data_IF_495149491003
#
_entry.id   IF_495149491003
#
_cell.length_a   1.000
_cell.length_b   1.000
_cell.length_c   1.000
_cell.angle_alpha   90.00
_cell.angle_beta   90.00
_cell.angle_gamma   90.00
#
_symmetry.space_group_name_H-M   'P 1'
#
loop_
_entity.id
_entity.type
_entity.pdbx_description
1 polymer ?
#
# COMPACT_ATOMS: atom_id res chain seq x y z
N UNK A 1 6.38 12.41 13.73
CA UNK A 1 6.33 11.21 14.08
C UNK A 1 7.14 10.18 12.74
N UNK A 2 8.06 9.77 13.58
CA UNK A 2 8.90 8.76 12.35
C UNK A 2 8.69 7.64 12.27
N UNK A 3 8.03 7.32 11.07
CA UNK A 3 7.81 5.38 10.83
C UNK A 3 9.24 4.45 10.60
N UNK A 4 10.08 4.55 11.41
CA UNK A 4 10.87 4.06 11.08
C UNK A 4 11.19 2.04 11.25
N UNK A 5 10.37 1.44 11.89
CA UNK A 5 10.25 0.31 12.45
C UNK A 5 9.42 -0.55 11.53
N UNK A 6 8.55 -0.81 9.92
CA UNK A 6 7.97 -1.63 9.75
C UNK A 6 7.95 -1.95 8.27
N UNK A 7 8.81 -1.08 7.50
CA UNK A 7 9.11 -0.94 6.36
C UNK A 7 10.50 -0.89 5.61
N UNK A 8 11.44 -0.33 6.58
CA UNK A 8 12.91 -0.09 6.03
C UNK A 8 13.44 0.82 5.67
N UNK A 9 11.87 2.42 5.96
CA UNK A 9 11.84 3.67 5.05
C UNK A 9 12.22 4.69 6.46
N UNK A 10 12.76 5.70 6.63
CA UNK A 10 12.86 6.76 7.31
C UNK A 10 12.28 7.60 6.70
N UNK A 11 10.55 7.60 6.94
CA UNK A 11 9.87 8.93 6.44
C UNK A 11 9.42 9.59 7.69
N UNK A 12 9.69 10.79 7.30
CA UNK A 12 8.58 11.74 8.52
C UNK A 12 7.23 12.21 8.17
N UNK A 13 6.20 11.54 9.27
CA UNK A 13 4.66 11.79 8.93
C UNK A 13 4.28 13.01 8.96
N UNK A 14 4.48 13.29 9.55
CA UNK A 14 4.23 15.21 9.74
C UNK A 14 4.20 16.06 8.77
N UNK A 15 5.60 15.75 8.21
CA UNK A 15 5.77 16.39 6.84
C UNK A 15 4.90 15.33 5.83
N UNK A 16 4.44 14.46 5.35
CA UNK A 16 3.78 13.79 4.32
C UNK A 16 2.24 14.66 4.95
N UNK A 17 1.90 14.75 6.14
CA UNK A 17 0.82 15.07 6.37
C UNK A 17 0.84 16.63 6.29
N UNK A 18 2.18 17.27 5.99
CA UNK A 18 2.12 19.11 6.17
C UNK A 18 2.23 18.94 4.33
N UNK A 19 2.46 18.39 3.53
CA UNK A 19 2.37 18.12 1.89
C UNK A 19 0.78 17.87 1.17
N UNK A 20 0.01 17.14 2.27
CA UNK A 20 -1.67 17.27 1.58
C UNK A 20 -2.21 18.14 2.22
N UNK A 21 -2.03 19.10 3.21
CA UNK A 21 -2.67 20.27 4.28
C UNK A 21 -2.11 21.68 2.92
N UNK A 22 -1.11 21.48 2.38
CA UNK A 22 -0.14 22.50 1.75
C UNK A 22 -1.06 22.21 0.17
N UNK A 23 -1.56 21.43 -0.05
CA UNK A 23 -2.80 21.02 -1.29
C UNK A 23 -1.98 20.37 -2.69
N UNK A 24 -0.40 19.84 -2.03
CA UNK A 24 0.00 18.58 -2.79
C UNK A 24 -0.86 17.45 -3.31
N UNK A 25 -0.79 17.43 -4.99
CA UNK A 25 -1.63 16.12 -5.29
C UNK A 25 -1.03 15.16 -4.67
N UNK A 26 -2.37 14.12 -4.79
CA UNK A 26 -1.27 12.56 -3.97
C UNK A 26 -0.40 11.99 -5.29
N UNK A 27 -0.50 12.45 -6.31
CA UNK A 27 0.63 11.91 -7.45
C UNK A 27 2.23 12.40 -7.44
N UNK A 28 2.09 13.97 -6.50
CA UNK A 28 3.35 14.39 -5.86
C UNK A 28 3.71 13.56 -4.87
N UNK A 29 2.75 13.47 -4.45
CA UNK A 29 3.28 12.78 -2.76
C UNK A 29 3.47 11.32 -2.94
N UNK A 30 3.38 10.57 -3.42
CA UNK A 30 3.43 9.19 -4.06
C UNK A 30 4.88 9.05 -4.74
N UNK A 31 5.31 10.31 -5.64
CA UNK A 31 6.02 9.86 -6.02
C UNK A 31 7.65 10.80 -5.17
N UNK A 32 7.26 11.74 -4.43
CA UNK A 32 8.13 11.79 -3.56
C UNK A 32 8.34 10.90 -2.28
N UNK A 33 7.44 9.75 -2.28
CA UNK A 33 7.64 8.48 -1.55
C UNK A 33 8.49 7.61 -1.91
N UNK A 34 8.13 7.38 -3.18
CA UNK A 34 9.09 6.87 -4.31
C UNK A 34 10.38 6.80 -3.89
N UNK A 35 10.93 8.16 -4.37
CA UNK A 35 12.06 8.99 -4.19
C UNK A 35 12.81 8.74 -3.33
N UNK A 36 12.04 8.48 -2.30
CA UNK A 36 12.88 8.19 -0.81
C UNK A 36 12.84 6.71 -0.84
N UNK A 37 12.52 5.93 -1.61
CA UNK A 37 12.60 4.30 -1.76
C UNK A 37 11.24 4.16 -1.10
N UNK A 38 10.37 4.50 -0.42
CA UNK A 38 9.19 4.03 -0.15
C UNK A 38 8.42 2.69 -1.49
N UNK A 39 8.34 1.71 -1.01
CA UNK A 39 7.61 0.60 -1.81
C UNK A 39 6.09 0.82 -1.62
N UNK A 40 5.24 0.30 -2.39
CA UNK A 40 3.64 0.32 -2.39
C UNK A 40 3.28 -0.21 -1.07
N UNK A 41 3.59 -0.74 -0.11
CA UNK A 41 3.09 -1.08 1.15
C UNK A 41 3.50 -0.32 1.82
N UNK A 42 4.53 0.26 2.08
CA UNK A 42 5.21 1.51 2.71
C UNK A 42 4.55 2.57 2.55
N UNK A 43 4.40 2.80 1.30
CA UNK A 43 3.03 4.26 1.21
C UNK A 43 2.02 3.90 1.59
N UNK A 44 1.09 2.93 1.65
CA UNK A 44 0.03 2.83 2.23
C UNK A 44 -0.02 3.07 3.62
N UNK A 45 0.92 2.56 4.30
CA UNK A 45 1.26 2.36 5.61
C UNK A 45 1.13 4.16 5.88
N UNK A 46 2.17 4.75 5.10
CA UNK A 46 2.78 6.09 5.94
C UNK A 46 1.48 7.04 5.20
N UNK A 47 0.76 7.11 3.93
CA UNK A 47 -0.41 7.22 4.55
C UNK A 47 -1.60 7.39 5.05
N UNK A 48 -1.77 6.01 5.38
CA UNK A 48 -2.80 5.97 6.36
C UNK A 48 -2.69 6.54 7.96
N UNK A 49 -0.50 6.42 8.28
CA UNK A 49 -0.75 6.92 9.50
C UNK A 49 -0.32 8.35 9.54
N UNK A 50 0.30 8.88 8.57
CA UNK A 50 0.21 10.55 8.16
C UNK A 50 -1.29 11.19 8.60
N UNK A 51 -2.49 10.13 8.43
CA UNK A 51 -3.92 10.77 8.20
C UNK A 51 -4.04 11.63 6.71
N UNK A 52 -3.62 11.00 5.81
CA UNK A 52 -3.95 11.71 4.49
C UNK A 52 -5.28 10.63 3.74
N UNK A 53 -5.27 9.71 4.17
CA UNK A 53 -6.45 8.59 3.89
C UNK A 53 -6.35 7.39 4.62
N UNK A 54 -7.66 6.86 4.70
CA UNK A 54 -7.64 5.61 4.93
C UNK A 54 -7.33 4.22 4.41
N UNK A 55 -6.50 3.42 4.83
CA UNK A 55 -5.65 2.14 4.70
C UNK A 55 -6.61 1.54 3.98
N UNK A 56 -8.00 1.50 3.42
CA UNK A 56 -9.08 0.81 2.43
C UNK A 56 -8.89 1.74 0.74
N UNK A 57 -8.57 3.10 0.85
CA UNK A 57 -8.57 4.04 0.68
C UNK A 57 -7.20 3.93 -0.37
N UNK A 58 -6.14 4.15 0.33
CA UNK A 58 -4.66 3.92 0.22
C UNK A 58 -4.29 3.21 -1.13
N UNK A 59 -4.55 1.90 -0.37
CA UNK A 59 -4.42 0.30 -1.39
C UNK A 59 -5.06 0.51 -2.94
N UNK A 60 -5.63 1.20 -3.06
CA UNK A 60 -6.68 1.43 -4.68
C UNK A 60 -5.92 2.75 -5.35
N UNK A 61 -5.63 3.09 -4.33
CA UNK A 61 -5.11 4.96 -4.80
C UNK A 61 -3.56 5.08 -4.90
N UNK A 62 -2.73 4.23 -4.42
CA UNK A 62 -1.10 3.41 -4.86
C UNK A 62 -1.40 2.61 -5.63
N UNK A 63 -1.93 1.83 -5.50
CA UNK A 63 -1.78 0.40 -6.62
C UNK A 63 -2.11 1.12 -7.66
N UNK A 64 -3.32 1.66 -8.27
CA UNK A 64 -3.44 2.19 -9.66
C UNK A 64 -2.95 3.95 -10.00
N UNK A 65 -2.09 4.39 -9.44
CA UNK A 65 -1.60 5.57 -9.32
C UNK A 65 -0.67 5.53 -10.60
N UNK A 66 -0.49 6.81 -11.19
CA UNK A 66 0.43 7.05 -12.08
C UNK A 66 2.23 6.26 -11.88
N UNK A 67 2.35 7.04 -10.70
CA UNK A 67 3.51 6.56 -10.10
C UNK A 67 4.07 5.19 -9.64
N UNK A 68 3.24 4.15 -9.99
CA UNK A 68 3.36 2.48 -9.62
C UNK A 68 2.74 1.82 -11.05
N UNK A 69 2.66 2.56 -11.61
CA UNK A 69 1.83 1.74 -12.88
C UNK A 69 2.70 1.00 -13.88
N UNK A 70 4.15 1.31 -13.29
CA UNK A 70 5.00 0.43 -14.00
C UNK A 70 4.93 -1.36 -13.32
N UNK A 71 4.37 -1.13 -12.17
CA UNK A 71 4.38 -2.15 -11.06
C UNK A 71 2.91 -2.75 -11.25
N UNK A 72 1.88 -2.27 -11.62
CA UNK A 72 0.75 -2.89 -11.88
C UNK A 72 1.10 -4.11 -12.30
N UNK A 73 1.06 -4.25 -13.60
CA UNK A 73 1.21 -6.00 -13.99
C UNK A 73 1.55 -6.85 -12.92
N UNK A 74 2.55 -6.59 -11.97
CA UNK A 74 3.59 -7.44 -11.04
C UNK A 74 2.59 -7.40 -9.85
N UNK A 75 1.93 -6.59 -9.59
CA UNK A 75 1.01 -6.46 -8.33
C UNK A 75 0.21 -7.35 -8.28
N UNK A 76 -0.71 -6.84 -9.70
CA UNK A 76 -2.19 -8.08 -10.08
C UNK A 76 -1.82 -9.20 -10.35
N UNK A 77 -0.56 -9.25 -10.79
CA UNK A 77 -0.21 -11.04 -10.38
C UNK A 77 0.09 -11.78 -9.60
N UNK A 78 0.29 -11.08 -8.47
CA UNK A 78 0.65 -11.20 -7.17
C UNK A 78 -0.52 -11.43 -6.45
N UNK A 79 -1.20 -10.49 -6.77
CA UNK A 79 -2.74 -10.11 -6.09
C UNK A 79 -3.48 -11.18 -6.08
N UNK A 80 -3.93 -11.85 -7.59
CA UNK A 80 -4.52 -12.75 -8.50
C UNK A 80 -3.79 -14.23 -7.66
N UNK A 81 -2.28 -14.29 -7.49
CA UNK A 81 -2.08 -15.54 -6.94
C UNK A 81 -2.11 -15.66 -4.99
N UNK A 82 -2.23 -14.63 -4.67
CA UNK A 82 -2.58 -14.71 -2.87
C UNK A 82 -4.46 -15.06 -2.70
N UNK A 83 -5.35 -14.20 -4.29
CA UNK A 83 -6.66 -14.77 -3.83
C UNK A 83 -7.20 -16.11 -4.36
N UNK A 84 -6.01 -16.11 -5.15
CA UNK A 84 -6.12 -17.99 -5.76
C UNK A 84 -6.12 -18.99 -4.14
N UNK A 85 -4.66 -18.13 -3.41
CA UNK A 85 -4.01 -18.70 -2.05
C UNK A 85 -5.65 -18.94 -0.69
N UNK A 86 -6.05 -17.44 -0.78
CA UNK A 86 -6.80 -17.46 0.40
C UNK A 86 -8.23 -17.93 0.31
N UNK A 87 -8.41 -18.14 -1.22
CA UNK A 87 -9.81 -19.02 -1.31
C UNK A 87 -9.90 -20.48 -1.55
N UNK A 88 -8.06 -20.65 -1.64
CA UNK A 88 -7.94 -22.22 -1.71
C UNK A 88 -7.80 -22.98 -0.17
N UNK A 89 -7.85 -22.14 1.17
CA UNK A 89 -7.74 -22.88 2.39
C UNK A 89 -8.97 -22.83 2.85
N UNK A 90 -10.31 -22.78 1.87
CA UNK A 90 -11.90 -23.02 2.59
C UNK A 90 -11.95 -23.84 2.08
N UNK A 91 -12.20 -24.80 1.40
CA UNK A 91 -12.76 -25.99 1.02
C UNK A 91 -11.26 -27.60 0.99
N UNK A 92 -11.05 -27.74 2.59
CA UNK A 92 -10.95 -29.12 3.13
C UNK A 92 -11.23 -29.26 4.18
N UNK A 93 -12.02 -29.93 4.87
CA UNK A 93 -12.58 -30.51 6.14
C UNK A 93 -14.04 -30.30 6.26
N UNK A 94 -14.45 -31.11 5.33
CA UNK A 94 -16.09 -32.01 5.50
C UNK A 94 -16.19 -33.10 4.32
N UNK A 95 -15.51 -34.16 4.23
CA UNK A 95 -15.83 -34.99 3.71
C UNK A 95 -15.17 -36.11 4.95
N UNK A 96 -15.38 -37.27 5.45
CA UNK A 96 -15.33 -38.34 5.93
C UNK A 96 -15.79 -38.60 7.38
N UNK A 97 -17.43 -39.24 7.30
CA UNK A 97 -17.81 -40.18 8.07
C UNK A 97 -18.97 -40.49 7.91
N UNK A 98 -18.97 -42.11 6.60
CA UNK A 98 -19.64 -42.84 6.83
C UNK A 98 -20.31 -43.25 8.34
#
# INVERSE_FOLDING_TARGET
MRLEDFFGVDVDLDEVARWARDGDNLEVILTRLRDMGCEVVGCIAVLNSAGVMPMSEGKAAVVFSETWKDELPRNLAFQKRLGEFVDGETESDTDATQ
#
